data_IF_856022134332
#
_entry.id   IF_856022134332
#
_cell.length_a   1.000
_cell.length_b   1.000
_cell.length_c   1.000
_cell.angle_alpha   90.00
_cell.angle_beta   90.00
_cell.angle_gamma   90.00
#
_symmetry.space_group_name_H-M   'P 1'
#
loop_
_entity.id
_entity.type
_entity.pdbx_description
1 polymer ?
#
# COMPACT_ATOMS: atom_id res chain seq x y z
N UNK A 1 25.66 -7.30 11.13
CA UNK A 1 24.22 -8.15 11.16
C UNK A 1 24.49 -8.55 9.13
N UNK A 2 24.75 -9.53 9.17
CA UNK A 2 24.70 -10.28 7.81
C UNK A 2 23.22 -9.64 6.86
N UNK A 3 24.16 -9.42 5.81
CA UNK A 3 23.55 -8.95 4.51
C UNK A 3 22.46 -9.58 4.14
N UNK A 4 22.13 -11.24 4.74
CA UNK A 4 21.35 -12.22 4.37
C UNK A 4 20.04 -12.75 5.66
N UNK A 5 20.04 -11.75 6.11
CA UNK A 5 18.61 -12.23 7.31
C UNK A 5 17.78 -12.35 7.35
N UNK A 6 17.06 -13.42 7.50
CA UNK A 6 15.60 -13.99 7.64
C UNK A 6 14.73 -12.96 7.71
N UNK A 7 12.94 -13.16 7.18
CA UNK A 7 12.44 -12.63 8.04
C UNK A 7 12.67 -12.48 9.55
N UNK A 8 12.25 -13.93 10.08
CA UNK A 8 12.28 -14.62 11.37
C UNK A 8 13.63 -13.85 12.37
N UNK A 9 14.82 -13.47 11.52
CA UNK A 9 16.13 -13.33 12.47
C UNK A 9 16.21 -11.63 12.46
N UNK A 10 14.94 -10.91 11.36
CA UNK A 10 15.12 -9.77 11.88
C UNK A 10 13.91 -9.02 12.98
N UNK A 11 12.67 -10.17 12.79
CA UNK A 11 11.75 -10.28 13.78
C UNK A 11 12.58 -10.27 15.39
N UNK A 12 13.28 -10.98 15.36
CA UNK A 12 13.50 -11.33 16.53
C UNK A 12 14.76 -10.43 16.95
N UNK A 13 15.32 -9.57 16.16
CA UNK A 13 16.03 -8.44 16.63
C UNK A 13 15.35 -7.41 16.60
N UNK A 14 14.34 -7.25 16.34
CA UNK A 14 13.22 -6.18 16.51
C UNK A 14 13.08 -6.19 18.12
N UNK A 15 12.50 -7.65 18.17
CA UNK A 15 11.83 -7.43 19.75
C UNK A 15 13.09 -7.51 20.62
N UNK A 16 14.00 -8.16 20.68
CA UNK A 16 15.24 -7.76 21.28
C UNK A 16 15.68 -6.36 21.65
N UNK A 17 15.13 -5.43 20.72
CA UNK A 17 15.54 -3.88 20.67
C UNK A 17 14.61 -3.40 20.97
N UNK A 18 13.37 -3.82 21.19
CA UNK A 18 11.89 -3.46 21.86
C UNK A 18 11.37 -2.54 20.93
N UNK A 19 11.50 -2.55 19.56
CA UNK A 19 10.84 -1.78 18.30
C UNK A 19 9.64 -2.41 18.25
N UNK A 20 9.11 -3.71 18.89
CA UNK A 20 8.09 -4.61 19.09
C UNK A 20 8.04 -5.22 19.49
N UNK A 21 6.48 -6.12 20.09
CA UNK A 21 6.38 -7.46 20.85
C UNK A 21 6.51 -8.71 20.10
N UNK A 22 6.92 -9.49 20.60
CA UNK A 22 6.75 -11.01 19.98
C UNK A 22 5.18 -11.41 20.10
N UNK A 23 4.41 -11.56 19.02
CA UNK A 23 3.19 -12.33 18.99
C UNK A 23 3.52 -13.74 18.55
N UNK A 24 3.52 -14.88 19.10
CA UNK A 24 2.66 -16.33 18.75
C UNK A 24 2.22 -16.35 17.69
N UNK A 25 1.11 -15.55 17.59
CA UNK A 25 0.31 -15.79 16.30
C UNK A 25 0.45 -15.47 15.09
N UNK A 26 1.85 -14.61 14.72
CA UNK A 26 2.42 -14.55 13.67
C UNK A 26 3.88 -15.13 13.40
N UNK A 27 3.85 -16.36 13.98
CA UNK A 27 5.15 -17.32 13.65
C UNK A 27 4.84 -18.31 12.49
N UNK A 28 3.37 -18.79 11.90
CA UNK A 28 2.98 -19.52 10.93
C UNK A 28 3.52 -18.66 9.76
N UNK A 29 3.41 -17.22 9.55
CA UNK A 29 3.62 -17.05 8.52
C UNK A 29 4.92 -16.66 8.56
N UNK A 30 5.93 -16.28 9.37
CA UNK A 30 7.28 -15.99 10.37
C UNK A 30 8.02 -16.96 8.92
N UNK A 31 7.31 -18.41 9.48
CA UNK A 31 7.94 -19.61 9.03
C UNK A 31 8.04 -19.61 7.24
N UNK A 32 6.94 -19.69 6.58
CA UNK A 32 6.43 -19.41 4.97
C UNK A 32 7.46 -18.15 4.57
N UNK A 33 7.67 -17.10 5.14
CA UNK A 33 8.38 -15.91 4.61
C UNK A 33 9.66 -16.35 4.74
N UNK A 34 10.02 -17.28 5.64
CA UNK A 34 11.76 -17.65 5.43
C UNK A 34 12.22 -18.46 4.84
N UNK A 35 11.03 -19.54 4.45
CA UNK A 35 11.24 -20.78 3.23
C UNK A 35 11.00 -19.88 1.66
N UNK A 36 10.35 -18.79 1.70
CA UNK A 36 9.97 -18.25 0.40
C UNK A 36 11.40 -17.02 0.04
N UNK A 37 11.80 -16.35 1.03
CA UNK A 37 13.37 -15.93 1.63
C UNK A 37 14.26 -17.09 0.62
N UNK A 38 14.31 -18.28 1.85
CA UNK A 38 15.35 -18.54 1.09
C UNK A 38 15.32 -19.34 -0.62
N UNK A 39 14.10 -19.43 -0.93
CA UNK A 39 13.97 -20.09 -2.43
C UNK A 39 14.62 -19.15 -3.25
N UNK A 40 14.19 -17.49 -2.67
CA UNK A 40 14.61 -16.12 -4.04
C UNK A 40 15.18 -15.53 -3.90
N UNK A 41 16.52 -16.07 -2.29
CA UNK A 41 18.04 -15.77 -2.91
C UNK A 41 18.87 -16.54 -3.20
N UNK A 42 18.21 -17.62 -3.86
CA UNK A 42 19.07 -18.50 -5.16
C UNK A 42 18.99 -18.14 -6.59
N UNK A 43 19.50 -17.82 -7.08
CA UNK A 43 19.25 -17.36 -8.76
C UNK A 43 18.30 -18.33 -9.41
N UNK A 44 17.45 -17.61 -9.79
CA UNK A 44 16.65 -18.49 -11.25
C UNK A 44 17.21 -19.33 -11.51
N UNK A 45 16.52 -20.84 -11.68
CA UNK A 45 16.96 -21.70 -12.62
C UNK A 45 16.91 -20.88 -14.26
N UNK A 46 18.25 -21.21 -14.95
CA UNK A 46 18.24 -21.16 -16.29
C UNK A 46 17.49 -22.04 -17.01
N UNK A 47 16.61 -21.60 -18.03
CA UNK A 47 15.57 -22.57 -19.05
C UNK A 47 17.23 -23.23 -19.47
N UNK A 48 16.76 -24.55 -19.91
CA UNK A 48 17.98 -25.37 -20.69
C UNK A 48 17.13 -24.74 -22.02
N UNK A 49 18.20 -24.78 -23.05
CA UNK A 49 18.02 -24.23 -24.43
C UNK A 49 16.98 -25.23 -25.03
N UNK A 50 16.92 -26.97 -24.50
CA UNK A 50 16.06 -27.61 -25.24
C UNK A 50 14.69 -27.29 -24.38
N UNK A 51 14.74 -27.12 -23.30
CA UNK A 51 12.77 -26.42 -23.20
C UNK A 51 12.87 -25.26 -23.25
N UNK A 52 13.50 -24.42 -23.81
CA UNK A 52 12.59 -23.16 -24.73
C UNK A 52 12.16 -23.61 -26.49
N UNK A 53 12.44 -25.09 -26.56
CA UNK A 53 12.52 -25.59 -27.82
C UNK A 53 10.93 -26.28 -27.70
N UNK A 54 10.72 -27.00 -26.36
CA UNK A 54 9.61 -28.18 -26.70
C UNK A 54 8.38 -28.05 -25.59
N UNK A 55 8.34 -26.29 -25.23
CA UNK A 55 7.42 -26.06 -24.41
C UNK A 55 7.57 -26.29 -23.14
N UNK A 56 8.32 -26.77 -22.70
CA UNK A 56 8.57 -27.29 -20.96
C UNK A 56 8.14 -26.10 -20.20
N UNK A 57 7.34 -26.53 -18.57
CA UNK A 57 6.69 -26.17 -18.05
C UNK A 57 8.11 -24.97 -16.99
N UNK A 58 7.35 -23.91 -16.92
CA UNK A 58 8.17 -22.90 -16.38
C UNK A 58 8.94 -23.41 -15.07
N UNK A 59 10.43 -23.04 -15.39
CA UNK A 59 10.96 -23.24 -13.93
C UNK A 59 10.26 -23.15 -12.78
N UNK A 60 10.41 -24.47 -12.07
CA UNK A 60 9.54 -24.33 -10.67
C UNK A 60 9.71 -22.94 -9.86
N UNK A 61 9.21 -22.17 -9.97
CA UNK A 61 9.19 -20.60 -9.41
C UNK A 61 8.19 -20.97 -7.88
N UNK A 62 9.28 -20.50 -7.22
CA UNK A 62 8.60 -21.17 -5.29
C UNK A 62 7.21 -20.56 -5.53
N UNK A 63 6.52 -21.36 -4.30
CA UNK A 63 5.54 -21.20 -4.00
C UNK A 63 5.11 -19.82 -3.58
N UNK A 64 4.47 -18.81 -4.36
CA UNK A 64 4.37 -17.38 -2.83
C UNK A 64 3.49 -17.88 -2.06
N UNK A 65 2.95 -15.93 -1.58
CA UNK A 65 2.46 -16.18 -0.08
C UNK A 65 1.28 -15.43 -0.32
N UNK A 66 -0.45 -16.05 0.10
CA UNK A 66 -1.24 -15.28 0.78
C UNK A 66 -1.34 -15.15 2.10
N UNK A 67 -1.46 -14.01 2.62
CA UNK A 67 -1.18 -13.94 3.93
C UNK A 67 -2.51 -12.82 4.29
N UNK A 68 -3.42 -13.60 5.18
CA UNK A 68 -5.07 -13.13 4.92
C UNK A 68 -5.29 -13.09 6.67
N UNK A 69 -6.14 -12.32 7.27
CA UNK A 69 -6.55 -12.01 8.56
C UNK A 69 -7.13 -11.10 8.65
N UNK A 70 -8.01 -10.59 9.66
CA UNK A 70 -8.57 -9.26 10.25
C UNK A 70 -7.47 -7.72 10.33
N UNK A 71 -7.86 -6.43 9.96
CA UNK A 71 -7.13 -5.76 10.18
C UNK A 71 -6.31 -5.42 11.42
N UNK A 72 -5.48 -4.76 11.01
CA UNK A 72 -4.81 -4.43 12.30
C UNK A 72 -3.68 -5.70 13.14
N UNK A 73 -3.41 -6.92 11.87
CA UNK A 73 -2.97 -7.93 12.34
C UNK A 73 -1.46 -8.13 12.43
N UNK A 74 -0.96 -7.41 11.59
CA UNK A 74 0.39 -6.88 11.52
C UNK A 74 1.10 -7.49 10.29
N UNK A 75 0.02 -8.02 8.99
CA UNK A 75 0.43 -8.28 8.05
C UNK A 75 1.07 -7.56 7.01
N UNK A 76 0.75 -6.59 7.23
CA UNK A 76 1.53 -5.25 5.86
C UNK A 76 3.38 -5.16 6.95
N UNK A 77 3.43 -5.14 7.91
CA UNK A 77 4.59 -5.54 8.68
C UNK A 77 5.11 -6.82 8.53
N UNK A 78 4.45 -8.08 8.47
CA UNK A 78 5.51 -9.22 8.26
C UNK A 78 5.58 -9.25 6.67
N UNK A 79 5.11 -8.51 5.81
CA UNK A 79 5.28 -8.32 4.35
C UNK A 79 6.64 -7.38 4.18
N UNK A 80 7.10 -6.23 5.09
CA UNK A 80 7.49 -5.59 5.63
C UNK A 80 9.15 -6.62 5.33
N UNK A 81 9.28 -6.87 6.18
CA UNK A 81 9.93 -7.63 6.87
C UNK A 81 10.77 -8.55 5.83
N UNK A 82 10.14 -8.91 4.80
CA UNK A 82 10.34 -9.77 3.86
C UNK A 82 10.70 -9.01 2.82
N UNK A 83 10.22 -8.31 2.28
CA UNK A 83 10.26 -7.44 1.22
C UNK A 83 11.78 -6.59 1.18
N UNK A 84 12.34 -6.01 2.49
CA UNK A 84 12.71 -5.42 2.89
C UNK A 84 14.37 -6.04 3.28
N UNK A 85 13.75 -7.60 3.66
CA UNK A 85 15.11 -8.17 3.90
C UNK A 85 15.38 -9.19 2.35
N UNK A 86 15.10 -8.98 0.94
CA UNK A 86 14.84 -9.55 0.23
C UNK A 86 16.28 -8.58 -0.43
N UNK A 87 17.83 -8.98 -0.68
CA UNK A 87 18.30 -8.63 -1.37
C UNK A 87 18.53 -8.35 -3.01
N UNK A 88 17.15 -7.58 -3.81
CA UNK A 88 16.62 -7.86 -4.77
C UNK A 88 16.74 -5.94 -5.31
N UNK A 89 16.93 -5.81 -6.18
CA UNK A 89 16.33 -4.17 -6.62
C UNK A 89 15.19 -3.64 -6.95
N UNK A 90 14.97 -2.59 -6.53
CA UNK A 90 13.29 -2.27 -6.58
C UNK A 90 12.91 -2.06 -8.05
N UNK A 91 12.15 -2.63 -8.94
CA UNK A 91 11.41 -2.00 -10.13
C UNK A 91 10.47 -0.81 -9.51
N UNK A 92 10.56 0.31 -9.90
CA UNK A 92 9.78 1.34 -9.98
C UNK A 92 8.96 0.96 -10.77
N UNK A 93 7.61 1.87 -10.74
CA UNK A 93 6.62 2.15 -11.64
C UNK A 93 7.43 3.53 -11.96
N UNK A 94 8.30 3.70 -13.41
CA UNK A 94 8.29 5.35 -13.49
C UNK A 94 7.07 6.17 -13.74
N UNK A 95 6.96 7.67 -13.20
CA UNK A 95 6.09 8.31 -13.06
C UNK A 95 5.48 8.86 -14.70
N UNK A 96 5.09 9.70 -14.85
CA UNK A 96 4.18 10.17 -16.43
C UNK A 96 5.16 10.99 -17.04
N UNK A 97 6.18 11.17 -16.69
CA UNK A 97 7.51 12.17 -17.65
C UNK A 97 8.44 10.72 -18.32
N UNK A 98 8.18 10.24 -17.56
CA UNK A 98 9.23 8.98 -18.09
C UNK A 98 8.28 7.90 -19.05
N UNK A 99 8.77 6.96 -20.14
CA UNK A 99 7.96 5.72 -20.78
C UNK A 99 7.19 4.97 -19.67
N UNK A 100 6.50 4.64 -20.21
CA UNK A 100 5.54 3.37 -19.47
C UNK A 100 6.60 2.03 -19.23
N UNK A 101 6.72 1.34 -18.63
CA UNK A 101 7.28 0.22 -18.18
C UNK A 101 6.95 -0.84 -19.54
N UNK A 102 6.19 -0.33 -20.28
CA UNK A 102 5.62 -1.11 -21.38
C UNK A 102 6.10 -0.98 -22.78
N UNK A 103 7.17 0.21 -22.85
CA UNK A 103 7.54 0.60 -24.39
C UNK A 103 8.55 -0.08 -24.75
N UNK A 104 8.75 -0.86 -25.72
CA UNK A 104 9.64 -1.85 -26.71
C UNK A 104 10.87 -0.38 -26.79
N UNK A 105 12.15 -1.07 -26.81
CA UNK A 105 13.01 -0.61 -27.34
C UNK A 105 13.54 0.58 -27.80
N UNK A 106 13.82 1.93 -27.73
CA UNK A 106 14.38 2.90 -28.27
C UNK A 106 15.63 2.83 -27.86
N UNK A 107 17.01 2.78 -28.96
CA UNK A 107 18.06 2.92 -28.99
C UNK A 107 18.79 3.90 -29.17
N UNK A 108 19.03 4.68 -28.19
CA UNK A 108 19.80 6.19 -28.35
C UNK A 108 20.22 7.37 -26.78
N UNK A 109 21.76 7.17 -27.40
CA UNK A 109 22.19 7.94 -26.35
C UNK A 109 21.96 9.13 -25.55
N UNK A 110 22.35 8.81 -24.24
CA UNK A 110 23.84 10.28 -23.75
C UNK A 110 22.77 10.92 -23.43
N UNK A 111 22.93 11.00 -21.55
CA UNK A 111 23.72 12.49 -20.87
C UNK A 111 23.43 11.63 -19.25
N UNK A 112 24.49 12.06 -18.95
CA UNK A 112 25.13 11.99 -17.27
C UNK A 112 24.49 12.75 -16.47
N UNK A 113 24.06 12.49 -15.06
CA UNK A 113 23.72 12.53 -13.77
C UNK A 113 24.14 13.70 -13.49
N UNK A 114 23.87 14.93 -13.01
CA UNK A 114 24.76 16.15 -12.26
C UNK A 114 23.80 15.83 -11.04
N UNK A 115 24.98 15.42 -10.32
CA UNK A 115 24.60 15.28 -8.62
C UNK A 115 24.46 16.39 -8.05
N UNK A 116 23.73 16.43 -7.31
CA UNK A 116 23.41 17.68 -5.80
C UNK A 116 23.42 16.92 -4.49
N UNK A 117 24.12 16.85 -4.14
CA UNK A 117 24.61 16.48 -2.27
C UNK A 117 23.15 17.50 -1.67
N UNK A 118 23.46 16.19 -0.44
CA UNK A 118 22.98 16.97 1.25
C UNK A 118 21.60 17.49 1.35
N UNK A 119 20.78 16.79 2.58
CA UNK A 119 21.24 16.73 4.04
C UNK A 119 20.41 15.28 4.67
N UNK A 120 21.63 14.77 5.63
CA UNK A 120 20.72 14.12 6.31
C UNK A 120 20.21 14.44 7.42
N UNK A 121 18.72 13.51 7.66
CA UNK A 121 18.51 13.52 9.12
C UNK A 121 18.07 11.86 9.83
N UNK A 122 18.48 12.35 10.96
CA UNK A 122 19.02 11.56 12.19
C UNK A 122 18.30 10.61 12.44
N UNK A 123 17.30 9.40 11.60
CA UNK A 123 16.38 8.68 11.82
C UNK A 123 17.37 7.17 11.82
N UNK A 124 17.16 6.45 12.65
CA UNK A 124 18.03 5.11 12.29
C UNK A 124 17.45 4.28 10.84
N UNK A 125 18.34 4.04 10.03
CA UNK A 125 17.63 3.76 8.74
C UNK A 125 17.48 2.05 9.28
N UNK A 126 16.05 1.52 8.29
CA UNK A 126 15.68 0.45 8.03
C UNK A 126 16.81 -0.32 6.96
N UNK A 127 18.08 -0.90 7.61
CA UNK A 127 18.84 -1.55 6.44
C UNK A 127 18.24 -2.52 5.51
N UNK A 128 18.02 -1.85 4.25
CA UNK A 128 17.66 -2.39 2.88
C UNK A 128 19.06 -3.81 2.79
N UNK A 129 18.45 -4.91 2.55
CA UNK A 129 19.39 -5.68 2.23
C UNK A 129 20.59 -5.48 0.87
N UNK A 130 21.78 -5.23 0.52
CA UNK A 130 22.29 -5.25 -0.65
C UNK A 130 22.07 -5.59 -1.97
N UNK A 131 21.15 -4.80 -2.68
CA UNK A 131 20.96 -5.98 -3.85
C UNK A 131 21.79 -6.24 -5.17
N UNK A 132 21.32 -7.77 -5.02
CA UNK A 132 22.52 -8.26 -6.20
C UNK A 132 21.56 -8.92 -7.44
N UNK A 133 22.03 -7.65 -8.39
CA UNK A 133 21.11 -8.17 -9.91
C UNK A 133 21.04 -9.06 -10.66
N UNK A 134 21.36 -10.39 -9.83
CA UNK A 134 21.53 -11.83 -10.51
C UNK A 134 20.27 -12.37 -9.70
N UNK A 135 19.41 -11.43 -8.71
CA UNK A 135 18.20 -12.41 -8.27
C UNK A 135 17.22 -11.85 -9.12
N UNK A 136 17.18 -11.24 -9.90
CA UNK A 136 16.10 -10.35 -10.78
C UNK A 136 15.43 -8.77 -9.53
N UNK A 137 14.27 -8.94 -10.12
CA UNK A 137 13.36 -7.56 -9.59
C UNK A 137 12.39 -8.13 -8.65
N UNK A 138 12.17 -6.77 -7.53
CA UNK A 138 11.26 -6.84 -6.51
C UNK A 138 10.05 -5.80 -7.12
N UNK A 139 8.65 -5.33 -6.96
CA UNK A 139 8.21 -4.35 -7.06
C UNK A 139 6.69 -4.57 -6.05
N UNK A 140 6.26 -3.53 -4.99
CA UNK A 140 5.85 -3.46 -4.60
C UNK A 140 4.04 -2.26 -4.47
N UNK A 141 3.16 -2.74 -4.42
CA UNK A 141 1.88 -1.74 -4.54
C UNK A 141 1.06 -2.20 -4.47
N UNK A 142 0.05 -1.72 -3.99
CA UNK A 142 -1.16 -1.62 -3.84
C UNK A 142 -2.61 -2.52 -4.49
N UNK A 143 -3.02 -3.36 -4.34
CA UNK A 143 -4.07 -4.00 -5.41
C UNK A 143 -4.65 -3.35 -6.15
N UNK A 144 -5.71 -2.27 -5.77
CA UNK A 144 -6.27 -1.21 -6.88
C UNK A 144 -5.30 -0.56 -7.86
N UNK A 145 -4.06 -0.16 -7.49
CA UNK A 145 -3.27 0.44 -8.24
C UNK A 145 -2.77 -0.06 -9.21
N UNK A 146 -2.31 -1.29 -9.04
CA UNK A 146 -2.02 -2.32 -9.77
C UNK A 146 -3.11 -2.77 -10.96
N UNK A 147 -3.97 -2.70 -11.24
CA UNK A 147 -5.16 -3.08 -11.16
C UNK A 147 -5.57 -1.39 -12.72
N UNK A 148 -5.27 -0.62 -12.00
CA UNK A 148 -5.14 0.66 -12.70
C UNK A 148 -4.62 0.73 -13.14
N UNK A 149 -3.21 0.70 -13.52
CA UNK A 149 -1.56 0.07 -14.54
C UNK A 149 -2.40 -0.79 -15.65
N UNK A 150 -2.67 -2.11 -14.63
CA UNK A 150 -2.76 -3.09 -16.23
C UNK A 150 -4.08 -2.45 -17.07
N UNK A 151 -5.29 -2.13 -16.44
CA UNK A 151 -6.20 -1.43 -17.32
C UNK A 151 -5.30 -0.12 -18.43
N UNK A 152 -4.50 0.71 -17.82
CA UNK A 152 -3.95 1.52 -19.01
C UNK A 152 -2.96 0.66 -19.90
N UNK A 153 -2.11 -0.23 -19.31
CA UNK A 153 -1.10 -0.99 -20.38
C UNK A 153 -2.41 -1.91 -21.17
N UNK A 154 -3.32 -2.66 -21.15
CA UNK A 154 -4.39 -2.99 -21.99
C UNK A 154 -4.73 -1.89 -22.94
N UNK A 155 -5.34 -0.72 -22.72
CA UNK A 155 -5.45 0.40 -23.61
C UNK A 155 -3.85 0.70 -24.74
N UNK A 156 -3.03 0.41 -24.34
CA UNK A 156 -1.15 0.53 -25.49
C UNK A 156 -1.51 -0.33 -25.82
N UNK A 157 -1.56 -1.83 -25.42
CA UNK A 157 -1.49 -3.05 -26.25
C UNK A 157 -2.74 -3.78 -26.70
N UNK A 158 -4.04 -2.60 -27.18
CA UNK A 158 -4.96 -2.58 -27.67
C UNK A 158 -5.45 -3.53 -29.55
N UNK A 159 -4.53 -3.09 -29.80
CA UNK A 159 -3.90 -3.77 -31.13
C UNK A 159 -3.58 -5.41 -31.11
N UNK A 160 -2.99 -5.93 -30.05
CA UNK A 160 -2.27 -7.06 -29.91
C UNK A 160 -3.18 -7.78 -29.98
N UNK A 161 -2.70 -9.25 -30.40
CA UNK A 161 -3.63 -10.20 -30.19
C UNK A 161 -3.54 -11.21 -28.98
N UNK A 162 -2.92 -10.91 -27.69
CA UNK A 162 -2.88 -11.35 -26.53
C UNK A 162 -2.76 -9.83 -25.70
N UNK A 163 -3.13 -9.24 -25.25
CA UNK A 163 -2.93 -7.66 -24.88
C UNK A 163 -1.98 -7.76 -23.42
N UNK A 164 -2.78 -8.77 -22.52
CA UNK A 164 -2.04 -9.60 -21.27
C UNK A 164 -1.08 -10.23 -21.36
N UNK A 165 -0.62 -10.91 -22.41
CA UNK A 165 0.61 -11.84 -22.20
C UNK A 165 1.66 -11.41 -22.81
N UNK A 166 1.52 -9.55 -23.26
CA UNK A 166 2.57 -8.51 -24.06
C UNK A 166 2.66 -8.10 -22.41
N UNK A 167 2.10 -7.41 -21.51
CA UNK A 167 2.23 -6.86 -20.31
C UNK A 167 3.20 -7.77 -19.33
N UNK A 168 2.79 -8.70 -19.35
CA UNK A 168 3.20 -10.01 -18.19
C UNK A 168 4.97 -10.13 -18.66
N UNK A 169 5.18 -10.05 -20.29
CA UNK A 169 6.59 -10.35 -21.08
C UNK A 169 7.55 -8.89 -20.27
N UNK A 170 6.48 -8.09 -20.76
CA UNK A 170 7.08 -6.83 -20.68
C UNK A 170 7.80 -6.78 -18.72
N UNK A 171 7.04 -7.07 -17.84
CA UNK A 171 7.65 -6.78 -16.34
C UNK A 171 8.71 -8.19 -16.62
N UNK A 172 8.36 -9.13 -16.73
CA UNK A 172 9.62 -10.51 -16.73
C UNK A 172 10.79 -9.82 -17.75
N UNK A 173 10.70 -9.40 -18.82
CA UNK A 173 12.44 -8.38 -19.53
C UNK A 173 12.33 -7.23 -19.24
N UNK A 174 11.70 -6.82 -17.84
CA UNK A 174 12.20 -5.87 -17.02
C UNK A 174 12.99 -6.78 -16.00
N UNK A 175 13.08 -7.72 -15.63
CA UNK A 175 13.63 -8.29 -14.84
C UNK A 175 12.32 -8.79 -13.23
N UNK A 176 11.28 -8.61 -13.44
CA UNK A 176 10.22 -8.74 -12.51
C UNK A 176 10.26 -10.16 -12.02
N UNK A 177 10.49 -10.24 -10.79
CA UNK A 177 10.57 -11.92 -10.05
C UNK A 177 9.59 -12.03 -8.71
N UNK A 178 9.35 -11.27 -8.27
CA UNK A 178 8.75 -10.65 -6.94
C UNK A 178 7.86 -9.60 -7.26
N UNK A 179 6.27 -9.65 -7.19
CA UNK A 179 5.50 -9.12 -7.03
C UNK A 179 4.94 -9.00 -5.82
N UNK A 180 4.61 -8.13 -5.10
CA UNK A 180 4.24 -7.93 -3.50
C UNK A 180 2.57 -6.68 -3.80
N UNK A 181 1.37 -7.11 -3.67
CA UNK A 181 0.20 -6.83 -3.97
C UNK A 181 -0.11 -6.51 -2.34
N UNK A 182 -0.61 -5.37 -1.60
CA UNK A 182 -0.69 -5.22 -0.58
C UNK A 182 -2.25 -4.89 -1.05
N UNK A 183 -3.43 -5.37 0.03
CA UNK A 183 -5.08 -5.05 0.76
C UNK A 183 -5.28 -5.73 -0.99
N UNK A 184 -5.21 -6.70 -1.27
CA UNK A 184 -5.21 -7.58 -2.52
C UNK A 184 -7.03 -7.88 -2.16
N UNK A 185 -7.70 -7.17 -2.50
CA UNK A 185 -9.50 -7.20 -2.56
C UNK A 185 -10.25 -7.21 -4.30
N UNK A 186 -11.12 -7.89 -3.91
CA UNK A 186 -11.66 -7.64 -5.96
C UNK A 186 -13.17 -7.02 -5.58
N UNK A 187 -13.65 -6.18 -5.95
CA UNK A 187 -14.52 -5.64 -5.59
C UNK A 187 -15.48 -5.03 -7.43
N UNK A 188 -14.97 -4.92 -8.16
CA UNK A 188 -14.87 -4.69 -9.91
C UNK A 188 -14.73 -5.66 -10.67
N UNK A 189 -15.95 -5.58 -11.70
CA UNK A 189 -15.96 -6.91 -12.36
C UNK A 189 -15.10 -6.63 -13.65
N UNK A 190 -15.07 -5.67 -14.12
CA UNK A 190 -13.68 -5.72 -14.99
C UNK A 190 -12.21 -6.20 -14.25
N UNK A 191 -12.03 -5.89 -13.43
CA UNK A 191 -10.89 -7.11 -12.52
C UNK A 191 -10.87 -8.00 -12.19
N UNK A 192 -12.09 -8.49 -11.59
CA UNK A 192 -12.32 -10.26 -11.70
C UNK A 192 -12.33 -10.61 -13.08
N UNK A 193 -13.21 -10.07 -14.06
CA UNK A 193 -12.84 -10.84 -15.52
C UNK A 193 -11.28 -11.12 -16.16
N UNK A 194 -10.19 -10.28 -16.07
CA UNK A 194 -9.11 -10.05 -16.02
C UNK A 194 -8.44 -10.83 -15.42
N UNK A 195 -8.65 -11.04 -14.12
CA UNK A 195 -7.50 -11.26 -13.06
C UNK A 195 -7.19 -12.98 -13.29
N UNK A 196 -8.11 -13.51 -13.59
CA UNK A 196 -7.42 -14.85 -13.90
C UNK A 196 -6.67 -15.53 -14.89
N UNK A 197 -6.80 -14.67 -16.04
CA UNK A 197 -5.59 -14.96 -17.47
C UNK A 197 -4.51 -13.99 -16.68
N UNK A 198 -4.38 -13.02 -15.94
CA UNK A 198 -3.38 -12.36 -15.46
C UNK A 198 -2.57 -13.22 -14.84
N UNK A 199 -3.31 -13.71 -13.92
CA UNK A 199 -2.72 -14.24 -12.45
C UNK A 199 -2.15 -15.85 -13.65
N UNK A 200 -2.80 -16.57 -14.45
CA UNK A 200 -2.06 -17.23 -15.08
C UNK A 200 -1.29 -17.23 -15.77
N UNK A 201 -0.82 -15.99 -16.83
CA UNK A 201 0.86 -15.79 -17.40
C UNK A 201 1.41 -15.41 -16.37
N UNK A 202 1.26 -14.43 -15.20
CA UNK A 202 2.10 -14.22 -13.95
C UNK A 202 2.85 -15.49 -13.81
N UNK A 203 1.74 -16.20 -13.44
CA UNK A 203 2.62 -17.87 -12.98
C UNK A 203 3.60 -18.79 -13.92
N UNK A 204 3.01 -18.69 -15.46
CA UNK A 204 3.19 -19.25 -16.34
C UNK A 204 4.94 -18.70 -16.46
N UNK A 205 4.93 -17.58 -16.52
CA UNK A 205 6.53 -16.29 -16.61
C UNK A 205 7.12 -16.74 -15.28
N UNK A 206 6.67 -17.54 -14.28
CA UNK A 206 8.10 -17.45 -13.66
C UNK A 206 7.36 -16.22 -12.44
N UNK A 207 6.67 -15.23 -12.50
CA UNK A 207 6.53 -14.39 -11.08
C UNK A 207 5.60 -14.88 -10.02
N UNK A 208 6.55 -14.40 -8.92
CA UNK A 208 6.05 -15.10 -7.41
C UNK A 208 5.51 -13.81 -7.29
N UNK A 209 4.30 -14.11 -6.64
CA UNK A 209 3.07 -13.42 -5.71
C UNK A 209 3.21 -13.46 -4.18
N UNK A 210 3.13 -12.49 -3.76
CA UNK A 210 3.07 -11.99 -2.44
C UNK A 210 2.05 -11.10 -2.31
N UNK A 211 1.02 -11.72 -1.29
CA UNK A 211 -0.15 -10.69 -1.07
C UNK A 211 -0.59 -10.88 -0.01
N UNK A 212 -1.04 -9.89 0.48
CA UNK A 212 -2.00 -9.30 2.24
C UNK A 212 -3.49 -9.27 1.72
N UNK A 213 -3.91 -10.14 2.40
CA UNK A 213 -5.83 -9.62 2.35
C UNK A 213 -6.39 -9.62 3.70
N UNK A 214 -7.38 -9.47 3.34
CA UNK A 214 -8.70 -9.26 4.86
C UNK A 214 -9.21 -10.07 4.60
N UNK A 215 -9.38 -11.35 3.40
CA UNK A 215 -10.75 -12.06 2.75
C UNK A 215 -9.80 -13.56 2.87
N UNK A 216 -10.22 -14.13 3.20
CA UNK A 216 -9.83 -15.92 2.51
C UNK A 216 -10.02 -16.04 1.07
N UNK A 217 -9.21 -16.67 0.62
CA UNK A 217 -9.21 -17.01 -1.02
C UNK A 217 -10.31 -17.27 -1.84
N UNK A 218 -10.94 -18.41 -1.23
CA UNK A 218 -12.69 -18.77 -1.18
C UNK A 218 -13.26 -17.77 -1.39
N UNK A 219 -13.62 -16.65 -0.14
CA UNK A 219 -14.00 -15.60 0.26
C UNK A 219 -14.20 -14.54 -0.86
N UNK A 220 -13.31 -14.70 -1.97
CA UNK A 220 -12.60 -13.44 -2.20
C UNK A 220 -13.86 -12.67 -3.66
N UNK A 221 -14.64 -12.32 -3.75
CA UNK A 221 -15.59 -11.25 -4.98
C UNK A 221 -16.69 -12.30 -4.83
N UNK A 222 -17.07 -12.69 -3.24
CA UNK A 222 -17.95 -13.28 -2.97
C UNK A 222 -19.32 -13.49 -3.55
N UNK A 223 -19.86 -12.24 -3.28
CA UNK A 223 -21.57 -11.49 -3.86
C UNK A 223 -21.15 -10.65 -5.12
N UNK A 224 -19.82 -11.01 -5.75
CA UNK A 224 -19.50 -10.83 -7.20
C UNK A 224 -20.44 -10.75 -8.55
N UNK A 225 -20.78 -10.39 -9.31
CA UNK A 225 -21.61 -10.46 -10.19
C UNK A 225 -20.76 -11.29 -11.25
N UNK A 226 -21.33 -12.77 -12.06
CA UNK A 226 -20.75 -13.62 -13.02
C UNK A 226 -19.27 -13.93 -11.70
N UNK A 227 -19.34 -14.40 -10.61
CA UNK A 227 -18.53 -14.92 -9.60
C UNK A 227 -17.44 -16.20 -10.24
N UNK A 228 -18.92 -16.87 -11.02
CA UNK A 228 -18.44 -17.99 -11.37
C UNK A 228 -17.31 -18.06 -12.71
N UNK A 229 -16.97 -16.94 -13.15
CA UNK A 229 -16.21 -16.55 -14.13
C UNK A 229 -14.30 -15.87 -13.27
N UNK A 230 -15.20 -16.05 -12.05
CA UNK A 230 -13.65 -15.17 -10.73
C UNK A 230 -13.13 -16.48 -10.53
N UNK A 231 -13.77 -17.92 -10.00
CA UNK A 231 -13.25 -19.12 -9.66
C UNK A 231 -11.73 -19.38 -10.24
N UNK A 232 -11.90 -19.33 -11.44
CA UNK A 232 -10.34 -19.90 -11.77
C UNK A 232 -9.38 -19.14 -11.54
N UNK A 233 -9.29 -17.77 -11.14
CA UNK A 233 -8.42 -17.38 -10.44
C UNK A 233 -8.32 -17.04 -8.75
N UNK A 234 -9.15 -17.43 -8.04
CA UNK A 234 -8.90 -18.34 -6.66
C UNK A 234 -8.30 -19.47 -6.84
N UNK A 235 -8.59 -20.38 -8.01
CA UNK A 235 -7.91 -22.19 -7.89
C UNK A 235 -6.28 -21.02 -8.01
N UNK A 236 -6.27 -20.55 -8.88
CA UNK A 236 -4.88 -20.41 -9.19
C UNK A 236 -3.54 -19.51 -7.93
N UNK A 237 -4.58 -18.71 -7.21
CA UNK A 237 -4.13 -18.41 -6.02
C UNK A 237 -3.88 -19.62 -4.84
N UNK A 238 -4.24 -20.52 -4.63
CA UNK A 238 -4.52 -21.74 -3.68
C UNK A 238 -3.53 -22.81 -4.46
N UNK A 239 -3.33 -22.73 -5.53
CA UNK A 239 -2.39 -23.61 -6.19
C UNK A 239 -1.08 -22.74 -6.27
N UNK A 240 -0.83 -21.75 -6.70
CA UNK A 240 0.43 -20.86 -6.49
C UNK A 240 1.42 -20.45 -5.44
N UNK A 241 0.27 -20.21 -4.40
CA UNK A 241 0.59 -19.57 -3.26
C UNK A 241 0.35 -20.52 -1.86
N UNK A 242 1.06 -20.44 -0.90
CA UNK A 242 1.13 -20.82 0.74
C UNK A 242 -0.12 -19.84 0.87
N UNK A 243 -1.21 -20.58 1.66
CA UNK A 243 -2.37 -19.55 2.22
C UNK A 243 -2.20 -19.36 3.34
N UNK A 244 -2.29 -18.50 4.31
CA UNK A 244 -1.51 -18.34 5.76
C UNK A 244 -2.51 -17.52 6.57
N UNK A 245 -3.51 -17.85 7.49
CA UNK A 245 -4.17 -17.07 8.03
C UNK A 245 -3.95 -16.90 9.35
N UNK A 246 -3.31 -15.37 9.76
CA UNK A 246 -2.87 -14.47 10.70
C UNK A 246 -4.05 -14.25 11.81
N UNK A 247 -3.84 -15.19 12.42
CA UNK A 247 -5.14 -15.34 13.92
C UNK A 247 -4.60 -14.74 14.96
N UNK A 248 -4.43 -13.57 15.21
CA UNK A 248 -3.77 -12.55 16.04
C UNK A 248 -4.72 -12.14 16.67
N UNK A 249 -4.91 -12.22 17.58
CA UNK A 249 -6.36 -11.63 19.00
C UNK A 249 -6.32 -10.15 19.35
N UNK A 250 -4.89 -9.95 19.00
CA UNK A 250 -4.60 -8.44 19.49
C UNK A 250 -4.43 -7.50 18.03
N UNK A 251 -4.95 -6.58 17.78
CA UNK A 251 -4.97 -4.99 16.97
C UNK A 251 -3.80 -4.42 17.18
N UNK A 252 -2.85 -5.17 16.50
CA UNK A 252 -1.82 -3.46 17.19
C UNK A 252 -1.82 -1.99 17.29
N UNK A 253 -2.93 -1.87 15.49
CA UNK A 253 -3.35 -0.43 15.19
C UNK A 253 -4.55 -0.07 16.32
N UNK A 254 -5.43 -0.61 16.63
CA UNK A 254 -6.13 -0.59 17.42
C UNK A 254 -5.41 -0.20 19.16
N UNK A 255 -4.56 -0.62 19.45
CA UNK A 255 -3.68 -0.51 20.64
C UNK A 255 -3.00 1.00 20.65
N UNK A 256 -2.61 0.82 19.63
CA UNK A 256 -1.71 2.46 19.63
C UNK A 256 -3.14 4.13 19.09
N UNK A 257 -3.87 3.68 18.76
CA UNK A 257 -5.52 4.63 18.44
C UNK A 257 -5.82 4.25 19.50
N UNK A 258 -6.43 3.67 20.48
CA UNK A 258 -7.14 3.91 21.38
C UNK A 258 -6.37 4.36 22.95
N UNK A 259 -5.09 4.60 22.87
CA UNK A 259 -4.13 4.51 24.14
C UNK A 259 -3.46 6.29 24.18
N UNK A 260 -3.52 6.82 23.28
CA UNK A 260 -3.99 8.25 23.25
C UNK A 260 -5.08 8.73 22.08
N UNK A 261 -4.99 10.17 22.39
CA UNK A 261 -6.13 10.97 21.81
C UNK A 261 -5.79 10.62 20.26
N UNK A 262 -6.64 10.50 19.56
CA UNK A 262 -6.52 11.03 18.01
C UNK A 262 -6.76 12.32 17.34
N UNK A 263 -7.34 13.20 18.44
CA UNK A 263 -7.98 14.77 17.83
C UNK A 263 -7.45 15.36 19.38
N UNK A 264 -6.14 16.81 18.66
CA UNK A 264 -6.02 17.59 19.22
C UNK A 264 -6.51 18.93 19.04
N UNK A 265 -6.69 19.65 20.42
CA UNK A 265 -7.23 21.11 20.02
C UNK A 265 -6.94 21.99 21.57
N UNK A 266 -6.74 23.10 21.43
CA UNK A 266 -6.46 23.89 20.51
C UNK A 266 -4.52 24.24 19.46
N UNK A 267 -5.03 24.45 18.25
CA UNK A 267 -3.26 24.39 17.77
C UNK A 267 -2.72 25.60 18.46
N UNK A 268 -1.51 24.85 18.05
CA UNK A 268 0.14 25.37 19.39
C UNK A 268 1.33 25.55 18.85
N UNK A 269 2.33 25.49 19.16
CA UNK A 269 3.99 25.29 18.78
C UNK A 269 3.89 23.87 19.05
N UNK A 270 3.13 23.39 19.73
CA UNK A 270 3.58 21.50 19.72
C UNK A 270 2.69 20.50 19.25
N UNK A 271 1.69 21.30 18.27
CA UNK A 271 0.82 20.41 17.65
C UNK A 271 1.17 19.19 16.36
N UNK A 272 2.82 19.89 16.07
CA UNK A 272 3.33 19.20 15.11
C UNK A 272 3.91 17.95 15.51
N UNK A 273 4.97 18.76 16.60
CA UNK A 273 5.19 17.29 17.52
C UNK A 273 4.87 16.09 17.71
N UNK A 274 3.34 16.65 18.38
CA UNK A 274 2.10 15.90 18.89
C UNK A 274 1.85 14.88 17.51
N UNK A 275 1.46 15.64 16.33
CA UNK A 275 1.27 14.48 15.35
C UNK A 275 2.80 13.51 14.65
N UNK A 276 3.69 14.27 14.79
CA UNK A 276 4.78 13.38 14.20
C UNK A 276 5.14 12.24 16.10
N UNK A 277 4.76 12.19 17.38
CA UNK A 277 4.64 11.41 18.03
C UNK A 277 3.69 10.13 18.01
N UNK A 278 2.71 10.38 17.28
CA UNK A 278 1.51 9.71 16.68
C UNK A 278 2.05 9.07 15.48
N UNK A 279 2.22 9.97 14.57
CA UNK A 279 2.59 9.34 13.38
C UNK A 279 3.96 7.85 13.59
N UNK A 280 4.99 7.81 14.53
CA UNK A 280 5.96 6.92 14.73
C UNK A 280 5.29 6.11 15.83
N UNK A 281 4.12 6.26 16.75
CA UNK A 281 3.13 5.32 17.58
C UNK A 281 2.55 4.35 16.85
N UNK A 282 2.54 4.95 15.70
CA UNK A 282 1.31 4.24 14.43
C UNK A 282 1.82 2.85 13.65
N UNK A 283 3.16 3.48 13.71
CA UNK A 283 4.46 2.81 13.27
C UNK A 283 4.64 3.44 11.91
N UNK A 284 4.32 4.84 11.56
CA UNK A 284 5.11 5.46 10.59
C UNK A 284 6.80 5.21 10.10
N UNK A 285 7.38 5.25 9.70
CA UNK A 285 8.77 5.92 9.39
C UNK A 285 8.91 7.10 8.57
N UNK A 286 10.40 7.17 8.24
CA UNK A 286 11.05 8.35 8.09
C UNK A 286 11.76 8.56 6.24
N UNK A 287 11.00 7.06 6.01
CA UNK A 287 11.63 6.84 5.04
C UNK A 287 11.11 7.76 3.59
N UNK A 288 9.68 8.00 3.54
CA UNK A 288 9.01 8.58 2.73
C UNK A 288 8.70 10.22 3.47
N UNK A 289 9.44 11.10 3.90
CA UNK A 289 9.56 12.29 4.55
C UNK A 289 9.39 12.85 3.20
N UNK A 290 8.00 14.03 3.12
CA UNK A 290 8.10 14.97 2.31
C UNK A 290 7.84 14.83 0.57
N UNK A 291 7.64 13.56 0.53
CA UNK A 291 7.91 12.43 -0.86
C UNK A 291 7.21 12.90 -1.46
N UNK A 292 5.49 13.81 -1.08
CA UNK A 292 4.41 13.55 -2.15
C UNK A 292 3.49 12.29 -2.38
N UNK A 293 2.42 12.36 -2.58
CA UNK A 293 1.86 11.11 -3.34
C UNK A 293 0.72 11.40 -4.66
N UNK A 294 0.90 10.71 -5.44
CA UNK A 294 0.13 10.61 -7.00
C UNK A 294 -1.10 10.59 -6.44
N UNK A 295 -1.98 11.34 -6.49
CA UNK A 295 -3.61 11.05 -6.50
C UNK A 295 -4.71 11.80 -7.74
N UNK A 296 -5.11 10.73 -8.18
CA UNK A 296 -6.00 10.94 -9.73
C UNK A 296 -5.22 11.88 -10.82
N UNK A 297 -3.71 11.31 -10.48
CA UNK A 297 -2.67 11.69 -11.47
C UNK A 297 -1.87 13.34 -11.31
N UNK A 298 -2.51 13.52 -9.83
CA UNK A 298 -1.74 14.74 -9.86
C UNK A 298 -1.02 14.58 -8.47
N UNK A 299 0.28 15.36 -8.23
CA UNK A 299 0.95 15.38 -7.11
C UNK A 299 0.52 16.09 -5.50
N UNK A 300 0.28 15.76 -4.47
CA UNK A 300 -0.34 15.92 -3.66
C UNK A 300 0.98 16.39 -2.54
N UNK A 301 1.07 17.11 -1.77
CA UNK A 301 2.17 17.34 -0.80
C UNK A 301 2.12 16.36 0.49
N UNK A 302 2.86 15.64 0.84
CA UNK A 302 2.62 15.01 2.16
C UNK A 302 3.55 15.41 2.99
N UNK A 303 3.33 15.35 4.30
CA UNK A 303 4.29 15.42 5.14
C UNK A 303 5.35 14.15 5.76
N UNK A 304 4.37 12.84 5.47
CA UNK A 304 5.28 11.48 5.34
C UNK A 304 4.39 10.66 4.99
N UNK A 305 4.61 9.61 4.50
CA UNK A 305 3.84 8.25 4.15
C UNK A 305 4.31 7.29 4.55
N UNK A 306 3.56 6.16 4.49
CA UNK A 306 4.32 4.62 4.32
C UNK A 306 2.87 3.55 3.86
N UNK A 307 2.64 2.45 3.44
CA UNK A 307 1.63 1.69 3.20
C UNK A 307 0.41 2.00 3.88
N UNK A 308 -0.41 2.41 3.24
CA UNK A 308 -1.69 2.33 4.45
C UNK A 308 -1.94 3.35 5.14
N UNK A 309 -0.89 4.00 5.36
CA UNK A 309 -1.04 5.37 6.48
C UNK A 309 -0.26 6.96 5.34
N UNK A 310 -1.02 7.61 5.52
CA UNK A 310 -0.15 9.33 4.93
C UNK A 310 -0.40 10.37 6.31
N UNK A 311 0.05 11.53 6.22
CA UNK A 311 0.43 12.79 7.05
C UNK A 311 0.20 13.97 5.87
N UNK A 312 -0.70 14.42 5.81
CA UNK A 312 -0.96 15.61 5.32
C UNK A 312 -0.91 16.76 5.94
N UNK A 313 -0.85 18.26 5.44
CA UNK A 313 -1.66 19.37 6.26
C UNK A 313 -2.75 19.95 5.52
N UNK A 314 -3.50 20.74 6.44
CA UNK A 314 -4.77 20.97 5.68
C UNK A 314 -5.03 21.53 4.29
N UNK A 315 -3.76 22.21 4.45
CA UNK A 315 -3.63 23.06 3.37
C UNK A 315 -3.51 22.47 1.68
N UNK A 316 -3.09 21.20 1.97
CA UNK A 316 -2.58 20.33 0.79
C UNK A 316 -4.06 19.82 0.44
N UNK A 317 -5.00 19.43 1.47
CA UNK A 317 -6.44 18.98 0.88
C UNK A 317 -7.35 19.68 0.64
N UNK A 318 -7.74 20.89 1.55
CA UNK A 318 -8.45 21.72 1.57
C UNK A 318 -8.26 23.46 1.06
N UNK A 319 -7.17 23.49 0.36
CA UNK A 319 -7.01 24.79 0.20
C UNK A 319 -6.66 25.34 -1.41
N UNK A 320 -6.57 24.01 -1.99
CA UNK A 320 -6.29 24.32 -3.29
C UNK A 320 -7.25 23.49 -4.77
N UNK A 321 -6.98 23.07 -5.63
CA UNK A 321 -7.78 22.67 -6.60
C UNK A 321 -8.30 21.13 -6.30
N UNK A 322 -8.95 20.40 -5.42
CA UNK A 322 -9.12 19.29 -4.74
C UNK A 322 -10.69 19.02 -5.11
N UNK A 323 -10.96 17.56 -5.29
CA UNK A 323 -12.77 17.39 -5.31
C UNK A 323 -12.56 15.76 -4.64
N UNK A 324 -14.38 15.51 -4.83
CA UNK A 324 -14.24 14.29 -4.31
C UNK A 324 -13.77 13.37 -5.17
N UNK A 325 -13.03 13.29 -6.15
CA UNK A 325 -11.92 11.97 -6.71
C UNK A 325 -10.66 11.86 -6.19
N UNK A 326 -10.41 13.13 -5.75
CA UNK A 326 -8.92 13.15 -4.49
C UNK A 326 -9.40 12.24 -3.16
N UNK A 327 -10.10 12.95 -2.79
CA UNK A 327 -10.80 11.90 -2.00
C UNK A 327 -10.92 10.70 -1.77
N UNK A 328 -11.48 10.21 -2.55
CA UNK A 328 -12.37 8.85 -2.92
C UNK A 328 -10.80 8.29 -2.73
N UNK A 329 -9.79 8.26 -3.44
CA UNK A 329 -8.52 7.85 -3.95
C UNK A 329 -7.71 7.73 -2.47
N UNK A 330 -7.66 8.95 -1.70
CA UNK A 330 -7.07 9.16 -0.64
C UNK A 330 -7.90 8.27 0.50
N UNK A 331 -8.73 8.06 0.49
CA UNK A 331 -10.01 6.96 1.32
C UNK A 331 -9.80 6.02 0.98
N UNK A 332 -9.44 5.46 -0.05
CA UNK A 332 -9.00 3.79 -0.43
C UNK A 332 -7.73 3.33 -0.48
N UNK A 333 -6.53 4.58 -0.69
CA UNK A 333 -5.12 4.35 -0.75
C UNK A 333 -4.85 3.84 0.99
N UNK A 334 -5.28 4.85 1.98
CA UNK A 334 -5.04 4.94 3.40
C UNK A 334 -5.83 4.40 4.79
N UNK A 335 -5.83 4.08 4.89
CA UNK A 335 -6.68 3.13 6.11
C UNK A 335 -6.07 4.15 7.28
N UNK A 336 -5.45 4.98 7.46
CA UNK A 336 -5.13 5.76 8.38
C UNK A 336 -4.65 7.20 7.91
N UNK A 337 -5.07 8.30 7.90
CA UNK A 337 -5.22 9.50 7.50
C UNK A 337 -4.36 10.51 9.13
N UNK A 338 -3.53 10.62 8.63
CA UNK A 338 -2.95 11.91 9.69
C UNK A 338 -2.97 13.50 8.94
N UNK A 339 -3.56 14.76 10.18
CA UNK A 339 -4.12 15.73 9.64
C UNK A 339 -3.55 16.71 10.20
N UNK A 340 -2.85 18.01 10.18
CA UNK A 340 -1.99 18.66 10.58
C UNK A 340 -3.04 19.97 10.38
N UNK A 341 -3.58 20.59 11.35
CA UNK A 341 -3.55 22.32 11.21
C UNK A 341 -5.06 22.23 10.77
N UNK A 342 -6.00 22.07 10.96
CA UNK A 342 -7.31 22.35 10.64
C UNK A 342 -7.79 23.74 11.37
N UNK A 343 -8.24 24.50 10.87
CA UNK A 343 -7.90 25.99 11.00
C UNK A 343 -9.42 25.93 11.76
N UNK A 344 -10.02 27.16 12.09
CA UNK A 344 -11.34 27.83 11.80
C UNK A 344 -11.71 28.26 11.05
N UNK A 345 -12.74 28.12 10.45
CA UNK A 345 -13.61 28.31 9.17
C UNK A 345 -14.21 29.48 9.69
N UNK A 346 -14.73 30.33 8.78
CA UNK A 346 -15.67 31.20 8.33
C UNK A 346 -16.13 31.48 7.19
N UNK A 347 -16.61 32.92 6.90
CA UNK A 347 -17.26 32.90 5.65
C UNK A 347 -16.24 33.16 4.44
N UNK A 348 -15.14 33.26 4.77
CA UNK A 348 -13.96 33.43 4.25
C UNK A 348 -13.34 32.43 3.66
N UNK A 349 -13.73 31.43 4.18
CA UNK A 349 -13.13 30.21 3.77
C UNK A 349 -14.08 29.03 3.66
N UNK A 350 -15.29 29.60 3.36
CA UNK A 350 -16.71 28.70 2.51
C UNK A 350 -15.95 27.40 2.05
N UNK A 351 -15.21 27.20 0.81
CA UNK A 351 -14.28 26.93 -0.84
C UNK A 351 -13.44 25.72 0.36
N UNK A 352 -12.91 26.02 1.35
CA UNK A 352 -12.20 25.13 1.97
C UNK A 352 -12.59 24.03 3.02
N UNK A 353 -13.87 24.32 2.81
CA UNK A 353 -14.89 24.22 4.63
C UNK A 353 -15.61 23.32 3.79
N UNK A 354 -16.24 23.52 2.51
CA UNK A 354 -16.84 22.67 1.93
C UNK A 354 -16.11 21.51 1.17
N UNK A 355 -14.89 21.55 0.96
CA UNK A 355 -13.63 20.37 0.56
C UNK A 355 -13.26 19.91 1.92
N UNK A 356 -13.37 20.06 2.76
CA UNK A 356 -13.10 19.28 4.30
C UNK A 356 -14.33 18.65 4.41
N UNK A 357 -15.74 19.39 4.48
CA UNK A 357 -16.91 18.30 4.69
C UNK A 357 -16.98 16.97 3.49
N UNK A 358 -16.73 17.57 2.58
CA UNK A 358 -16.44 16.00 1.64
C UNK A 358 -15.13 15.25 1.95
N UNK A 359 -14.08 15.56 2.55
CA UNK A 359 -13.34 14.58 2.68
C UNK A 359 -13.45 14.10 4.10
N UNK A 360 -13.93 14.29 5.25
CA UNK A 360 -14.55 14.03 5.66
C UNK A 360 -15.75 12.89 5.88
N UNK A 361 -16.66 13.43 4.51
CA UNK A 361 -17.45 12.18 4.43
C UNK A 361 -16.67 11.22 3.67
N UNK A 362 -15.71 11.40 2.96
CA UNK A 362 -15.11 10.03 2.22
C UNK A 362 -14.08 9.08 3.03
N UNK A 363 -13.36 9.65 3.79
CA UNK A 363 -13.28 9.02 5.09
C UNK A 363 -13.86 8.17 5.90
N UNK A 364 -14.97 9.15 6.30
CA UNK A 364 -16.20 8.36 7.21
C UNK A 364 -16.52 7.00 6.38
N UNK A 365 -17.12 7.42 5.05
CA UNK A 365 -17.78 5.95 4.58
C UNK A 365 -16.76 4.75 3.95
N UNK A 366 -15.59 5.19 4.31
CA UNK A 366 -14.48 4.05 4.35
C UNK A 366 -13.45 3.56 5.65
N UNK A 367 -14.40 4.01 6.33
CA UNK A 367 -13.77 4.08 7.51
C UNK A 367 -12.45 4.03 7.77
N UNK A 368 -11.46 5.31 7.35
CA UNK A 368 -10.27 5.43 7.42
C UNK A 368 -10.62 6.27 9.01
N UNK A 369 -8.88 6.01 9.43
CA UNK A 369 -9.15 5.98 10.77
C UNK A 369 -8.30 7.48 10.62
N UNK A 370 -8.91 8.74 11.73
CA UNK A 370 -8.56 10.07 11.34
C UNK A 370 -7.26 10.26 12.62
N UNK A 371 -6.35 11.07 12.51
CA UNK A 371 -5.49 11.85 13.55
C UNK A 371 -5.44 13.22 13.39
N UNK A 372 -5.94 14.08 14.06
CA UNK A 372 -5.76 15.58 13.68
C UNK A 372 -5.49 16.44 14.96
N UNK A 373 -5.16 17.52 14.40
CA UNK A 373 -4.71 18.90 15.06
C UNK A 373 -5.87 19.82 14.44
N UNK A 374 -6.37 20.85 15.71
CA UNK A 374 -7.45 21.84 14.68
C UNK A 374 -7.85 22.94 15.77
N UNK A 375 -8.10 23.97 15.44
CA UNK A 375 -8.20 24.73 15.60
C UNK A 375 -8.86 25.10 17.32
N UNK A 376 -10.08 24.31 16.67
CA UNK A 376 -11.25 24.07 17.94
C UNK A 376 -11.88 22.79 17.97
N UNK A 377 -13.00 22.60 18.84
CA UNK A 377 -13.42 21.11 18.84
C UNK A 377 -14.57 21.26 17.53
N UNK A 378 -14.86 20.10 17.10
CA UNK A 378 -15.82 20.10 15.86
C UNK A 378 -16.96 20.72 15.99
N UNK A 379 -17.74 20.85 16.78
CA UNK A 379 -18.86 21.82 16.16
C UNK A 379 -18.73 23.27 16.49
N UNK A 380 -17.60 23.67 16.83
CA UNK A 380 -16.74 24.96 16.75
C UNK A 380 -15.68 25.32 15.63
N UNK A 381 -15.73 24.38 15.16
CA UNK A 381 -14.38 24.38 13.79
C UNK A 381 -15.38 24.93 12.50
N UNK A 382 -16.33 25.92 12.59
CA UNK A 382 -16.90 26.85 11.35
C UNK A 382 -17.88 27.54 12.29
N UNK A 383 -17.72 29.31 11.44
CA UNK A 383 -18.85 29.97 12.34
C UNK A 383 -18.94 30.30 11.30
N UNK A 384 -19.35 29.94 9.66
CA UNK A 384 -19.94 30.38 8.57
C UNK A 384 -21.56 30.18 8.51
N UNK A 385 -22.34 31.15 8.07
CA UNK A 385 -23.92 30.20 7.70
C UNK A 385 -24.04 29.48 6.40
N UNK A 386 -23.50 29.55 5.38
CA UNK A 386 -23.95 28.96 4.71
C UNK A 386 -23.68 27.27 4.55
N UNK A 387 -22.59 26.75 5.33
CA UNK A 387 -22.61 25.13 5.70
C UNK A 387 -22.94 24.43 6.49
N UNK A 388 -23.87 25.65 7.57
CA UNK A 388 -24.41 25.35 8.74
C UNK A 388 -24.57 23.88 9.10
N UNK A 389 -25.65 23.54 8.24
CA UNK A 389 -25.96 21.69 8.29
C UNK A 389 -24.89 20.79 7.84
N UNK A 390 -24.33 21.15 6.77
CA UNK A 390 -23.49 20.33 6.26
C UNK A 390 -22.14 19.89 7.34
N UNK A 391 -21.56 21.41 7.98
CA UNK A 391 -20.88 21.55 8.95
C UNK A 391 -21.51 20.37 10.45
N UNK A 392 -22.54 20.70 10.72
CA UNK A 392 -23.01 19.75 12.07
C UNK A 392 -23.33 18.09 11.58
N UNK A 393 -23.02 18.11 10.80
CA UNK A 393 -23.00 16.43 10.65
C UNK A 393 -21.41 15.85 10.14
N UNK A 394 -21.15 17.08 9.63
CA UNK A 394 -19.47 16.92 9.89
C UNK A 394 -18.77 16.68 11.08
N UNK A 395 -19.42 17.47 12.18
CA UNK A 395 -18.94 17.59 13.46
C UNK A 395 -19.35 16.18 14.11
N UNK A 396 -20.54 15.75 13.67
CA UNK A 396 -21.20 14.25 14.63
C UNK A 396 -19.96 13.27 14.20
N UNK A 397 -20.24 13.26 12.58
CA UNK A 397 -18.61 12.18 12.13
C UNK A 397 -17.24 12.27 12.78
N UNK A 398 -16.61 13.36 13.07
CA UNK A 398 -15.49 13.60 13.76
C UNK A 398 -15.48 13.02 15.22
N UNK A 399 -16.97 13.48 15.80
CA UNK A 399 -16.82 12.99 17.28
C UNK A 399 -16.58 11.52 17.45
N UNK A 400 -18.07 11.23 16.16
CA UNK A 400 -18.09 9.33 15.63
C UNK A 400 -16.39 8.91 15.66
N UNK A 401 -15.87 9.45 14.71
CA UNK A 401 -14.30 8.78 14.23
C UNK A 401 -13.38 9.15 15.54
N UNK A 402 -13.90 9.60 16.73
CA UNK A 402 -12.77 9.29 18.16
C UNK A 402 -13.46 8.34 18.81
N UNK A 403 -14.16 7.44 18.40
CA UNK A 403 -14.85 6.60 19.40
C UNK A 403 -14.01 4.96 19.35
N UNK A 404 -14.18 4.39 20.68
CA UNK A 404 -13.41 2.83 20.17
C UNK A 404 -14.32 2.25 19.29
N UNK A 405 -15.39 2.10 18.90
CA UNK A 405 -16.26 1.50 18.21
C UNK A 405 -16.20 2.16 16.72
N UNK A 406 -15.75 3.22 16.05
CA UNK A 406 -15.60 3.13 14.99
C UNK A 406 -14.19 3.25 14.69
N UNK A 407 -12.63 3.29 15.71
CA UNK A 407 -11.62 3.31 15.19
C UNK A 407 -11.16 1.70 15.01
N UNK A 408 -12.45 0.89 15.65
CA UNK A 408 -12.26 -0.77 15.28
C UNK A 408 -12.33 -1.35 13.62
N UNK A 409 -13.92 -0.84 13.34
CA UNK A 409 -14.17 -0.69 12.01
C UNK A 409 -13.18 -0.91 10.89
N UNK A 410 -13.10 -1.77 10.54
CA UNK A 410 -12.53 -2.48 9.16
C UNK A 410 -12.54 -1.63 7.87
N UNK A 411 -11.34 -1.37 7.46
CA UNK A 411 -11.10 -0.25 6.22
C UNK A 411 -11.94 -1.07 5.06
N UNK A 412 -12.88 -0.02 4.38
CA UNK A 412 -13.59 -0.35 2.85
C UNK A 412 -12.55 1.11 2.06
N UNK A 413 -11.19 -0.07 1.53
CA UNK A 413 -10.53 0.57 0.50
C UNK A 413 -11.44 0.42 -1.21
#
# INVERSE_FOLDING_TARGET
MSALSTPSERYAAGVARGDWQSDPAQQPALVELDRLHAALIQPPARRGMLGRLFGGDAPDAPAGLYLWGGVGRGKTFMIDLFHDGLPMEVLRAEGPTDAPLFTGKRSGEGDAPVASAEAAPSGKPRRHATPDPKLGRKRRTHFHRFMREVHAALRVHAGERDPLAAIVRGWRDAGLRVLVLDEFFVSDIGDAMLLARLLDRMFADGIVLVTSSNVDPKDLYRDGLQRVRFLPAIALLQRHCQVVHLRSDTDYRMRALTRSPVYRTPLDVDSDGWLDTRWHELGGDDDHRDAGVEIDGRRICVRARTPGMAWFDFDALCEGPRGASDYIEVATEFHTVLLGGIPHMDATRDDAARRFVTLIDELYDRNVNLVCTAAAEPPALYGGERLTGAFERTASRLIEMRSAEYLQREHRG
#
